data_IF_913635259081
#
_entry.id   IF_913635259081
#
_cell.length_a   1.000
_cell.length_b   1.000
_cell.length_c   1.000
_cell.angle_alpha   90.00
_cell.angle_beta   90.00
_cell.angle_gamma   90.00
#
_symmetry.space_group_name_H-M   'P 1'
#
loop_
_entity.id
_entity.type
_entity.pdbx_description
1 polymer ?
#
# COMPACT_ATOMS: atom_id res chain seq x y z
N UNK A 1 -0.77 4.84 -8.01
CA UNK A 1 -0.82 3.98 -6.28
C UNK A 1 0.16 3.48 -6.46
N UNK A 2 0.24 2.06 -7.53
CA UNK A 2 1.01 0.95 -6.99
C UNK A 2 2.25 1.27 -7.35
N UNK A 3 2.50 2.29 -8.26
CA UNK A 3 4.12 2.75 -9.02
C UNK A 3 4.84 3.25 -7.79
N UNK A 4 3.85 3.77 -7.22
CA UNK A 4 4.39 4.94 -5.68
C UNK A 4 5.04 3.30 -4.40
N UNK A 5 3.85 2.64 -4.12
CA UNK A 5 4.29 1.66 -3.51
C UNK A 5 5.54 0.48 -3.58
N UNK A 6 5.40 0.80 -4.68
CA UNK A 6 6.33 -0.69 -5.66
C UNK A 6 7.88 -0.16 -6.25
N UNK A 7 7.75 1.29 -6.38
CA UNK A 7 8.79 1.45 -7.09
C UNK A 7 9.09 1.67 -8.77
N UNK A 8 8.33 -0.02 -9.16
CA UNK A 8 8.15 -0.40 -10.65
C UNK A 8 6.98 0.51 -11.62
N UNK A 9 7.72 0.67 -13.23
CA UNK A 9 7.48 1.27 -13.84
C UNK A 9 5.42 0.52 -13.98
N UNK A 10 4.54 1.00 -14.48
CA UNK A 10 2.97 0.38 -14.99
C UNK A 10 2.98 -0.81 -16.02
N UNK A 11 4.05 -0.65 -16.89
CA UNK A 11 4.39 -1.70 -17.59
C UNK A 11 5.76 -2.06 -18.28
N UNK A 12 6.46 -2.89 -18.58
CA UNK A 12 7.88 -3.64 -18.76
C UNK A 12 8.50 -4.59 -18.23
N UNK A 13 10.03 -4.80 -18.86
CA UNK A 13 10.22 -6.35 -18.59
C UNK A 13 10.24 -6.52 -17.22
N UNK A 14 10.49 -5.86 -16.24
CA UNK A 14 10.25 -5.95 -15.00
C UNK A 14 9.25 -6.17 -14.07
N UNK A 15 7.64 -6.56 -14.98
CA UNK A 15 6.68 -7.06 -15.04
C UNK A 15 6.34 -7.98 -15.92
N UNK A 16 7.21 -8.36 -16.64
CA UNK A 16 6.71 -9.79 -17.35
C UNK A 16 6.46 -10.96 -16.52
N UNK A 17 7.04 -11.38 -15.31
CA UNK A 17 6.81 -12.06 -14.41
C UNK A 17 6.20 -11.98 -13.55
N UNK A 18 4.59 -12.16 -14.24
CA UNK A 18 3.05 -12.29 -13.71
C UNK A 18 2.31 -11.76 -14.27
N UNK A 19 2.02 -11.07 -15.77
CA UNK A 19 0.83 -10.71 -16.18
C UNK A 19 1.14 -9.55 -17.34
N UNK A 20 2.08 -8.54 -17.69
CA UNK A 20 2.52 -8.02 -17.81
C UNK A 20 2.39 -6.34 -18.03
N UNK A 21 1.74 -5.80 -16.98
CA UNK A 21 1.33 -5.02 -16.79
C UNK A 21 1.26 -4.93 -14.98
N UNK A 22 1.43 -3.43 -14.10
CA UNK A 22 1.64 -4.10 -12.82
C UNK A 22 0.84 -4.55 -11.58
N UNK A 23 -0.09 -4.01 -12.37
CA UNK A 23 -1.70 -4.43 -11.22
C UNK A 23 -1.79 -6.07 -11.73
N UNK A 24 -1.55 -7.22 -12.57
CA UNK A 24 -1.43 -8.56 -12.86
C UNK A 24 0.08 -8.79 -12.16
N UNK A 25 0.74 -8.55 -12.18
CA UNK A 25 2.19 -8.37 -11.01
C UNK A 25 1.99 -8.52 -9.44
N UNK A 26 1.03 -7.88 -9.17
CA UNK A 26 1.11 -6.97 -7.88
C UNK A 26 -0.07 -8.62 -7.50
N UNK A 27 -1.25 -8.59 -8.38
CA UNK A 27 -2.04 -9.76 -8.35
C UNK A 27 -2.03 -11.43 -7.95
N UNK A 28 -0.66 -11.51 -8.92
CA UNK A 28 0.38 -12.51 -8.90
C UNK A 28 1.11 -12.61 -7.98
N UNK A 29 1.59 -11.69 -7.22
CA UNK A 29 2.57 -11.72 -5.73
C UNK A 29 1.67 -11.96 -5.02
N UNK A 30 0.33 -11.10 -4.80
CA UNK A 30 -0.37 -11.67 -3.46
C UNK A 30 -1.19 -13.01 -3.47
N UNK A 31 -1.70 -14.00 -4.51
CA UNK A 31 -2.15 -14.82 -4.56
C UNK A 31 -1.00 -15.67 -4.57
N UNK A 32 0.27 -15.77 -4.32
CA UNK A 32 1.13 -16.29 -3.98
C UNK A 32 2.05 -15.78 -2.64
N UNK A 33 1.38 -15.30 -1.41
CA UNK A 33 1.18 -14.67 -0.24
C UNK A 33 2.84 -14.35 -0.20
N UNK A 34 3.13 -13.34 -1.47
CA UNK A 34 4.57 -12.44 -1.17
C UNK A 34 4.13 -11.84 -1.17
N UNK A 35 3.45 -10.49 -0.50
CA UNK A 35 2.84 -9.06 -0.60
C UNK A 35 4.13 -8.31 0.67
N UNK A 36 4.43 -8.89 1.55
CA UNK A 36 5.65 -8.02 1.90
C UNK A 36 7.02 -8.54 0.76
N UNK A 37 6.89 -8.33 -0.47
CA UNK A 37 8.37 -8.48 -1.03
C UNK A 37 7.92 -7.24 -2.33
N UNK A 38 6.62 -6.72 -1.98
CA UNK A 38 5.90 -6.08 -3.17
C UNK A 38 6.18 -4.40 -2.80
N UNK A 39 6.49 -4.04 -1.82
CA UNK A 39 7.15 -2.80 -1.78
C UNK A 39 7.99 -2.66 -1.66
N UNK A 40 8.84 -0.75 -2.59
CA UNK A 40 9.66 -0.44 -2.84
C UNK A 40 10.74 -0.92 -2.01
N UNK A 41 12.02 -1.02 -2.07
CA UNK A 41 13.31 -1.77 -0.82
C UNK A 41 13.59 0.15 -0.44
N UNK A 42 13.33 0.86 -1.14
CA UNK A 42 13.83 2.27 -0.66
C UNK A 42 12.69 2.59 0.21
N UNK A 43 11.49 2.09 0.94
CA UNK A 43 10.51 2.90 1.86
C UNK A 43 10.81 2.59 2.89
N UNK A 44 10.59 2.37 4.43
CA UNK A 44 10.41 2.00 5.73
C UNK A 44 9.84 0.92 5.38
N UNK A 45 9.95 -0.14 6.05
CA UNK A 45 9.63 -1.23 6.33
C UNK A 45 9.25 -2.10 7.53
N UNK A 46 9.72 -0.62 8.54
CA UNK A 46 8.96 -1.08 9.85
C UNK A 46 7.93 -0.30 10.50
N UNK A 47 7.12 -0.70 11.25
CA UNK A 47 6.02 -0.24 12.19
C UNK A 47 5.10 0.28 11.51
N UNK A 48 4.55 1.51 11.77
CA UNK A 48 3.27 2.43 11.48
C UNK A 48 3.26 2.23 9.79
N UNK A 49 4.82 2.48 9.41
CA UNK A 49 4.88 2.63 7.92
C UNK A 49 4.51 1.66 7.09
N UNK A 50 4.78 0.39 7.32
CA UNK A 50 4.70 -0.83 6.72
C UNK A 50 2.72 -0.96 7.05
N UNK A 51 2.18 -0.76 8.02
CA UNK A 51 0.70 -0.71 8.44
C UNK A 51 -0.28 0.32 7.49
N UNK A 52 0.61 1.47 7.29
CA UNK A 52 0.00 2.54 6.22
C UNK A 52 0.12 1.89 4.28
N UNK A 53 1.11 1.76 4.33
CA UNK A 53 1.66 0.85 2.92
C UNK A 53 0.64 -0.29 2.94
N UNK A 54 0.21 -1.20 3.88
CA UNK A 54 -0.66 -2.48 3.40
C UNK A 54 -2.09 -1.69 3.36
N UNK A 55 -2.20 -0.78 3.80
CA UNK A 55 -3.68 0.12 3.72
C UNK A 55 -3.65 1.01 2.46
N UNK A 56 -2.82 1.21 2.43
CA UNK A 56 -2.70 2.00 0.76
C UNK A 56 -2.62 0.99 -0.23
N UNK A 57 -2.26 -0.13 0.02
CA UNK A 57 -2.25 -1.47 -1.05
C UNK A 57 -3.46 -1.63 -1.43
N UNK A 58 -4.67 -2.22 -0.29
CA UNK A 58 -6.13 -2.30 -0.32
C UNK A 58 -6.97 -1.55 -1.07
N UNK A 59 -6.71 -0.10 -1.11
CA UNK A 59 -7.14 0.79 -1.39
C UNK A 59 -6.93 0.95 -3.20
N UNK A 60 -5.50 0.48 -3.62
CA UNK A 60 -5.04 0.29 -4.89
C UNK A 60 -5.69 -0.93 -5.78
N UNK A 61 -5.84 -1.76 -4.70
CA UNK A 61 -6.68 -2.88 -5.01
C UNK A 61 -7.98 -2.91 -5.52
N UNK A 62 -8.27 -2.19 -5.05
CA UNK A 62 -10.33 -1.66 -4.93
C UNK A 62 -10.28 -0.69 -6.25
N UNK A 63 -9.79 0.39 -6.48
CA UNK A 63 -9.55 1.50 -7.63
C UNK A 63 -9.11 0.14 -8.94
N UNK A 64 -8.01 -0.66 -8.88
CA UNK A 64 -7.68 -1.75 -10.06
C UNK A 64 -9.07 -2.99 -10.08
N UNK A 65 -10.50 -2.84 -9.73
CA UNK A 65 -11.30 -4.08 -9.59
C UNK A 65 -11.52 -4.42 -11.13
N UNK A 66 -11.76 -5.57 -11.73
CA UNK A 66 -11.59 -5.88 -12.56
C UNK A 66 -13.14 -5.78 -12.97
N UNK A 67 -13.98 -5.82 -11.93
CA UNK A 67 -15.72 -5.27 -12.10
C UNK A 67 -15.70 -3.86 -11.83
N UNK A 68 -15.93 -2.62 -12.98
CA UNK A 68 -15.94 -1.38 -12.39
C UNK A 68 -16.92 -0.58 -11.85
N UNK A 69 -18.53 -1.57 -11.34
CA UNK A 69 -18.97 -1.21 -10.19
C UNK A 69 -18.39 -1.26 -9.04
N UNK A 70 -17.05 -2.22 -8.45
CA UNK A 70 -16.36 -2.55 -7.54
C UNK A 70 -15.61 -1.10 -6.82
N UNK A 71 -15.08 -0.51 -8.24
CA UNK A 71 -14.44 0.66 -8.26
C UNK A 71 -14.76 1.93 -7.29
N UNK A 72 -14.13 1.85 -6.57
CA UNK A 72 -14.50 3.45 -5.18
C UNK A 72 -14.29 4.64 -6.02
N UNK A 73 -15.31 5.85 -6.10
CA UNK A 73 -15.45 6.78 -6.73
C UNK A 73 -14.38 7.77 -5.65
N UNK A 74 -13.38 8.70 -6.58
CA UNK A 74 -12.54 9.87 -6.34
C UNK A 74 -12.33 10.54 -4.92
N UNK A 75 -13.79 10.30 -4.68
CA UNK A 75 -14.21 11.10 -3.30
C UNK A 75 -13.85 9.66 -2.23
N UNK A 76 -14.04 8.65 -1.91
CA UNK A 76 -14.14 7.46 -1.43
C UNK A 76 -12.50 7.07 -1.35
N UNK A 77 -11.99 7.21 -1.86
CA UNK A 77 -10.62 7.00 -2.53
C UNK A 77 -9.78 8.13 -1.70
N UNK A 78 -10.37 9.52 -1.42
CA UNK A 78 -9.11 10.12 -0.91
C UNK A 78 -9.51 10.18 0.30
N UNK A 79 -10.99 9.76 0.65
CA UNK A 79 -11.43 9.76 2.03
C UNK A 79 -10.14 8.97 2.67
N UNK A 80 -10.24 7.75 2.05
CA UNK A 80 -9.61 6.35 2.52
C UNK A 80 -8.15 6.69 2.88
N UNK A 81 -7.52 7.41 2.06
CA UNK A 81 -6.14 7.90 2.10
C UNK A 81 -5.87 8.82 3.30
N UNK A 82 -6.93 10.08 3.81
CA UNK A 82 -7.08 10.78 4.54
C UNK A 82 -6.80 9.71 5.94
N UNK A 83 -7.81 9.07 5.77
CA UNK A 83 -7.89 7.99 7.00
C UNK A 83 -6.15 6.87 7.85
N UNK A 84 -5.56 6.76 6.42
CA UNK A 84 -4.68 6.13 6.44
C UNK A 84 -3.47 6.83 7.15
N UNK A 85 -3.65 8.47 6.62
CA UNK A 85 -2.26 9.37 6.80
C UNK A 85 -3.08 9.81 8.87
N UNK A 86 -4.21 9.71 8.95
CA UNK A 86 -4.54 9.99 10.87
C UNK A 86 -4.18 8.89 11.53
N UNK A 87 -3.41 7.51 10.97
CA UNK A 87 -2.45 6.92 11.72
C UNK A 87 -1.26 6.76 12.51
N UNK A 88 -1.27 8.08 12.38
CA UNK A 88 -0.02 8.85 12.72
C UNK A 88 -0.08 8.81 14.62
N UNK A 89 -0.55 8.37 14.95
CA UNK A 89 -1.10 8.90 16.05
C UNK A 89 -1.16 7.90 18.33
N UNK A 90 -0.49 7.33 17.72
CA UNK A 90 -0.13 6.34 19.28
C UNK A 90 1.02 6.26 19.48
N UNK A 91 2.23 6.58 19.03
CA UNK A 91 3.69 6.02 19.58
C UNK A 91 4.26 6.64 20.35
N UNK A 92 3.86 8.46 20.29
CA UNK A 92 4.68 9.42 20.58
C UNK A 92 4.38 9.83 22.37
N UNK A 93 3.12 9.27 22.61
CA UNK A 93 2.20 9.65 23.82
C UNK A 93 3.05 8.57 25.09
N UNK A 94 3.64 7.59 24.43
CA UNK A 94 4.25 6.38 25.90
C UNK A 94 5.49 6.81 26.57
N UNK A 95 6.25 7.66 25.63
CA UNK A 95 7.55 7.91 25.91
C UNK A 95 7.72 9.19 26.60
N UNK A 96 6.50 10.08 27.01
CA UNK A 96 5.99 10.81 27.89
C UNK A 96 5.63 10.69 29.41
N UNK A 97 5.09 9.43 29.82
CA UNK A 97 4.83 8.71 30.84
C UNK A 97 6.04 8.26 31.51
N UNK A 98 7.27 8.26 30.88
CA UNK A 98 8.25 7.13 31.89
C UNK A 98 9.47 8.03 32.39
N UNK A 99 9.30 9.46 31.71
CA UNK A 99 10.54 10.02 32.83
C UNK A 99 9.65 11.38 33.09
N UNK A 100 9.20 11.08 34.44
CA UNK A 100 9.02 12.33 35.46
C UNK A 100 9.69 12.02 36.71
N UNK A 101 10.72 12.96 37.30
CA UNK A 101 10.86 11.77 39.03
C UNK A 101 9.66 12.51 39.87
#
# INVERSE_FOLDING_TARGET
>A
MLEVLTGRPPTGKEVEDGGGNLVDWVRWMIARGREGELFDPCLPVSGLWHEQMVRVLAIAQDCTADEPSKRPTMVEVVKGLKMVQLMKHESHNLQQFVAQP
#
